data_IF_268981840017
#
_entry.id   IF_268981840017
#
_cell.length_a   1.000
_cell.length_b   1.000
_cell.length_c   1.000
_cell.angle_alpha   90.00
_cell.angle_beta   90.00
_cell.angle_gamma   90.00
#
_symmetry.space_group_name_H-M   'P 1'
#
loop_
_entity.id
_entity.type
_entity.pdbx_description
1 polymer ?
#
# COMPACT_ATOMS: atom_id res chain seq x y z
N UNK A 1 7.23 -3.26 3.80
CA UNK A 1 8.23 -2.71 3.07
C UNK A 1 8.52 -2.46 1.87
N UNK A 2 8.84 -3.69 0.88
CA UNK A 2 9.34 -3.33 -0.33
C UNK A 2 7.95 -3.17 -1.15
N UNK A 3 6.64 -3.44 -0.64
CA UNK A 3 5.64 -3.21 -1.46
C UNK A 3 5.69 -2.08 -2.15
N UNK A 4 5.82 -0.83 -1.30
CA UNK A 4 5.40 0.20 -1.69
C UNK A 4 7.08 1.39 -2.07
N UNK A 5 8.07 0.49 -2.46
CA UNK A 5 9.52 1.03 -2.55
C UNK A 5 9.06 2.26 -3.93
N UNK A 6 8.47 1.98 -4.88
CA UNK A 6 8.42 2.41 -5.91
C UNK A 6 7.22 4.22 -5.70
N UNK A 7 7.11 4.15 -4.51
CA UNK A 7 6.68 5.46 -4.00
C UNK A 7 8.03 6.57 -3.63
N UNK A 8 8.76 6.27 -3.70
CA UNK A 8 10.16 7.20 -4.26
C UNK A 8 10.48 7.56 -5.13
N UNK A 9 9.63 7.14 -6.21
CA UNK A 9 9.93 7.81 -7.81
C UNK A 9 8.57 8.15 -8.40
N UNK A 10 7.69 7.85 -7.22
CA UNK A 10 6.31 8.04 -7.88
C UNK A 10 5.86 9.39 -7.82
N UNK A 11 6.07 10.23 -6.07
CA UNK A 11 6.28 11.50 -5.96
C UNK A 11 7.34 12.13 -5.67
N UNK A 12 6.97 13.41 -5.96
CA UNK A 12 8.18 14.38 -6.58
C UNK A 12 8.66 15.11 -4.93
N UNK A 13 9.79 15.32 -4.79
CA UNK A 13 10.30 15.63 -3.50
C UNK A 13 9.84 16.88 -2.73
N UNK A 14 9.72 16.84 -1.47
CA UNK A 14 9.18 18.38 -1.11
C UNK A 14 10.24 20.02 -1.41
N UNK A 15 9.78 20.87 -1.02
CA UNK A 15 8.21 21.01 -1.40
C UNK A 15 6.96 20.97 -2.06
N UNK A 16 6.82 20.64 -3.47
CA UNK A 16 6.44 20.18 -4.23
C UNK A 16 5.35 18.96 -4.28
N UNK A 17 5.61 17.25 -3.57
CA UNK A 17 5.08 16.24 -3.10
C UNK A 17 3.39 16.31 -4.26
N UNK A 18 3.89 16.80 -5.85
CA UNK A 18 2.92 16.08 -6.66
C UNK A 18 3.64 14.90 -7.57
N UNK A 19 2.37 14.25 -7.72
CA UNK A 19 3.38 12.95 -9.03
C UNK A 19 4.34 13.27 -10.04
N UNK A 20 5.29 12.68 -9.96
CA UNK A 20 6.07 12.64 -11.12
C UNK A 20 5.15 11.84 -12.38
N UNK A 21 6.12 12.61 -13.54
CA UNK A 21 5.67 11.81 -15.06
C UNK A 21 5.34 10.09 -14.74
N UNK A 22 5.77 9.74 -14.52
CA UNK A 22 6.27 7.86 -14.64
C UNK A 22 5.55 7.59 -13.25
N UNK A 23 5.04 8.26 -11.78
CA UNK A 23 4.25 8.53 -11.34
C UNK A 23 2.77 8.16 -11.79
N UNK A 24 2.75 8.98 -12.39
CA UNK A 24 0.65 9.29 -13.30
C UNK A 24 1.20 8.16 -14.04
N UNK A 25 2.00 7.62 -15.29
CA UNK A 25 1.61 6.81 -15.94
C UNK A 25 1.79 5.12 -15.83
N UNK A 26 2.99 5.27 -14.96
CA UNK A 26 3.40 3.56 -14.77
C UNK A 26 3.02 3.35 -13.27
N UNK A 27 3.27 4.51 -12.32
CA UNK A 27 2.57 4.01 -10.62
C UNK A 27 3.74 3.49 -10.13
N UNK A 28 3.44 3.55 -8.41
CA UNK A 28 4.66 2.78 -7.51
C UNK A 28 4.41 1.07 -7.50
N UNK A 29 3.33 0.12 -8.15
CA UNK A 29 3.28 -0.80 -8.19
C UNK A 29 4.24 -1.68 -9.23
N UNK A 30 4.38 -0.98 -9.95
CA UNK A 30 5.13 -1.13 -11.38
C UNK A 30 6.23 -0.96 -11.12
N UNK A 31 6.61 0.10 -11.07
CA UNK A 31 8.03 0.78 -10.87
C UNK A 31 8.89 0.23 -9.27
N UNK A 32 7.99 -0.83 -8.33
CA UNK A 32 8.46 -1.04 -7.47
C UNK A 32 8.90 -2.34 -7.69
N UNK A 33 8.20 -2.93 -8.76
CA UNK A 33 8.91 -4.55 -9.59
C UNK A 33 9.53 -4.28 -10.10
N UNK A 34 10.22 -3.19 -11.10
CA UNK A 34 11.25 -2.76 -11.28
C UNK A 34 12.63 -2.32 -10.96
N UNK A 35 12.36 -1.81 -10.01
CA UNK A 35 13.48 -1.71 -8.81
C UNK A 35 14.24 -3.13 -8.10
N UNK A 36 13.11 -3.82 -7.58
CA UNK A 36 13.53 -5.12 -7.32
C UNK A 36 13.96 -5.98 -8.22
N UNK A 37 13.60 -5.62 -9.79
CA UNK A 37 14.40 -6.43 -10.58
C UNK A 37 15.71 -6.19 -11.27
N UNK A 38 15.72 -4.44 -10.96
CA UNK A 38 17.27 -4.05 -11.29
C UNK A 38 18.14 -4.35 -10.05
N UNK A 39 17.87 -4.56 -8.43
CA UNK A 39 18.37 -4.87 -7.62
C UNK A 39 18.88 -5.99 -7.76
N UNK A 40 18.36 -6.96 -8.06
CA UNK A 40 18.53 -8.70 -8.24
C UNK A 40 19.43 -8.93 -9.17
N UNK A 41 19.81 -7.95 -10.13
CA UNK A 41 20.36 -8.40 -11.30
C UNK A 41 22.25 -7.85 -11.02
N UNK A 42 22.35 -7.04 -9.77
CA UNK A 42 23.39 -6.84 -8.61
C UNK A 42 24.07 -7.72 -7.95
N UNK A 43 22.92 -8.86 -7.71
CA UNK A 43 23.62 -9.98 -6.89
C UNK A 43 23.75 -11.38 -7.59
N UNK A 44 24.95 -11.83 -8.01
CA UNK A 44 25.29 -13.26 -8.60
C UNK A 44 25.10 -14.31 -7.84
N UNK A 45 24.35 -15.03 -8.93
CA UNK A 45 23.54 -16.12 -9.01
C UNK A 45 21.97 -16.03 -8.11
N UNK A 46 21.69 -14.76 -8.29
CA UNK A 46 20.16 -14.52 -7.52
C UNK A 46 18.76 -15.36 -8.28
N UNK A 47 17.92 -16.53 -7.53
CA UNK A 47 17.20 -17.05 -7.66
C UNK A 47 15.93 -17.14 -8.55
N UNK A 48 16.01 -16.74 -9.79
CA UNK A 48 15.02 -16.44 -10.70
C UNK A 48 13.71 -16.59 -10.11
N UNK A 49 13.44 -17.77 -9.95
CA UNK A 49 11.78 -18.47 -8.98
C UNK A 49 11.60 -17.24 -7.78
N UNK A 50 12.55 -16.91 -6.26
CA UNK A 50 12.64 -15.82 -5.68
C UNK A 50 12.68 -14.52 -6.22
N UNK A 51 12.84 -14.31 -7.31
CA UNK A 51 12.64 -12.85 -7.69
C UNK A 51 10.80 -13.10 -8.36
N UNK A 52 11.05 -13.63 -9.28
CA UNK A 52 9.34 -13.94 -9.69
C UNK A 52 8.26 -13.76 -8.22
N UNK A 53 8.81 -14.17 -7.22
CA UNK A 53 7.35 -14.37 -5.93
C UNK A 53 7.65 -12.95 -5.69
N UNK A 54 8.65 -12.53 -5.43
CA UNK A 54 9.04 -10.92 -4.86
C UNK A 54 8.07 -10.26 -5.87
N UNK A 55 8.32 -10.22 -6.73
CA UNK A 55 7.56 -9.38 -8.08
C UNK A 55 6.24 -9.32 -7.94
N UNK A 56 6.30 -11.18 -7.61
CA UNK A 56 4.14 -10.95 -7.81
C UNK A 56 3.46 -10.57 -6.01
N UNK A 57 4.40 -10.10 -5.35
CA UNK A 57 3.70 -9.64 -3.81
C UNK A 57 3.98 -8.40 -4.14
N UNK A 58 4.73 -7.81 -5.03
CA UNK A 58 4.69 -6.38 -4.93
C UNK A 58 3.35 -6.01 -6.15
N UNK A 59 3.11 -6.77 -7.19
CA UNK A 59 2.23 -6.36 -7.90
C UNK A 59 0.69 -7.14 -7.28
N UNK A 60 0.97 -8.11 -6.60
CA UNK A 60 -0.67 -7.96 -6.09
C UNK A 60 -1.15 -7.79 -4.36
N UNK A 61 0.10 -6.41 -3.71
CA UNK A 61 -0.18 -6.06 -2.68
C UNK A 61 -1.55 -5.71 -2.26
N UNK A 62 -1.71 -4.85 -3.68
CA UNK A 62 -3.17 -4.14 -3.36
C UNK A 62 -4.59 -4.88 -3.15
N UNK A 63 -4.14 -6.57 -3.37
CA UNK A 63 -5.31 -7.51 -3.04
C UNK A 63 -6.46 -7.53 -4.08
N UNK A 64 -6.96 -6.12 -4.41
CA UNK A 64 -8.28 -6.88 -5.11
C UNK A 64 -8.38 -5.36 -5.98
N UNK A 65 -8.85 -6.11 -7.47
CA UNK A 65 -8.61 -4.88 -8.74
C UNK A 65 -9.92 -3.72 -8.81
N UNK A 66 -10.67 -3.81 -7.97
CA UNK A 66 -11.50 -2.61 -7.46
C UNK A 66 -10.22 -1.58 -6.70
N UNK A 67 -9.23 -2.10 -5.72
CA UNK A 67 -8.29 -1.47 -5.08
C UNK A 67 -7.20 -0.88 -6.13
N UNK A 68 -6.94 -1.06 -7.21
CA UNK A 68 -6.26 -0.94 -8.09
C UNK A 68 -5.01 -1.68 -8.40
N UNK A 69 -5.29 -3.11 -7.89
CA UNK A 69 -3.91 -4.09 -8.04
C UNK A 69 -4.15 -4.85 -9.22
N UNK A 70 -2.49 -4.44 -10.04
CA UNK A 70 -2.58 -5.49 -11.31
C UNK A 70 -2.67 -6.87 -11.23
N UNK A 71 -2.23 -7.49 -10.23
CA UNK A 71 -2.39 -9.02 -9.86
C UNK A 71 -3.32 -9.20 -8.78
N UNK A 72 -4.40 -10.31 -8.99
CA UNK A 72 -4.53 -10.10 -7.03
C UNK A 72 -3.93 -11.86 -6.62
N UNK A 73 -3.51 -11.56 -5.08
CA UNK A 73 -2.30 -12.69 -4.82
C UNK A 73 -3.05 -13.89 -5.09
N UNK A 74 -1.90 -14.71 -5.37
CA UNK A 74 -1.47 -16.15 -5.42
C UNK A 74 -0.74 -16.60 -4.57
N UNK A 75 -0.34 -16.32 -3.97
CA UNK A 75 0.62 -17.03 -2.83
C UNK A 75 0.17 -16.70 -1.12
N UNK A 76 0.47 -17.59 -0.03
CA UNK A 76 0.10 -17.02 0.70
C UNK A 76 1.03 -15.59 1.82
N UNK A 77 1.88 -15.54 0.87
CA UNK A 77 2.92 -14.67 1.19
C UNK A 77 2.38 -13.04 0.82
N UNK A 78 1.55 -13.06 -0.64
CA UNK A 78 1.54 -12.09 -1.22
C UNK A 78 -0.14 -11.43 -0.29
N UNK A 79 -1.13 -12.62 -0.09
CA UNK A 79 -2.32 -12.92 0.86
C UNK A 79 -1.93 -11.81 1.98
N UNK A 80 -1.37 -12.54 2.74
CA UNK A 80 -1.09 -11.66 4.49
C UNK A 80 -0.35 -10.62 3.93
N UNK A 81 0.05 -10.20 2.68
CA UNK A 81 0.87 -9.07 2.45
C UNK A 81 0.05 -8.28 2.50
N UNK A 82 -1.19 -8.46 1.71
CA UNK A 82 -2.12 -7.69 1.50
C UNK A 82 -3.10 -7.60 2.81
N UNK A 83 -3.78 -7.99 3.21
CA UNK A 83 -3.98 -7.96 4.54
C UNK A 83 -3.98 -7.54 5.60
N UNK A 84 -2.01 -7.28 5.69
CA UNK A 84 -1.19 -6.67 6.77
C UNK A 84 -1.22 -5.07 6.00
N UNK A 85 -1.08 -4.47 5.09
CA UNK A 85 -1.28 -3.33 4.58
C UNK A 85 -2.97 -2.50 4.21
N UNK A 86 -3.37 -3.54 4.08
CA UNK A 86 -5.03 -3.43 4.04
C UNK A 86 -5.46 -2.95 5.64
N UNK A 87 -5.27 -3.95 6.72
CA UNK A 87 -5.02 -3.46 8.02
C UNK A 87 -4.45 -1.93 8.54
N UNK A 88 -3.39 -2.16 7.82
CA UNK A 88 -2.51 -0.48 8.52
C UNK A 88 -3.38 0.43 7.56
N UNK A 89 -4.06 0.66 6.94
CA UNK A 89 -4.50 1.55 6.34
C UNK A 89 -5.87 1.33 6.64
N UNK A 90 -6.79 0.64 7.29
CA UNK A 90 -7.71 0.89 7.92
C UNK A 90 -8.00 1.51 8.94
N UNK A 91 -6.96 1.15 9.85
CA UNK A 91 -6.39 1.67 11.44
C UNK A 91 -6.23 2.64 11.72
N UNK A 92 -5.06 3.32 10.80
CA UNK A 92 -4.70 4.62 9.92
C UNK A 92 -6.12 5.59 10.58
N UNK A 93 -7.25 4.93 9.62
CA UNK A 93 -8.20 5.79 9.07
C UNK A 93 -9.03 6.36 10.96
N UNK A 94 -8.96 4.74 11.61
CA UNK A 94 -9.53 4.76 12.88
C UNK A 94 -9.10 6.07 14.09
N UNK A 95 -7.42 5.81 13.77
CA UNK A 95 -6.48 6.79 14.67
C UNK A 95 -6.68 8.26 14.61
N UNK A 96 -6.93 8.71 12.96
CA UNK A 96 -6.96 9.72 12.38
C UNK A 96 -7.94 10.64 12.64
N UNK A 97 -9.31 9.66 13.18
CA UNK A 97 -10.88 9.96 12.78
C UNK A 97 -11.07 10.30 14.46
N UNK A 98 -10.40 9.43 15.38
CA UNK A 98 -10.27 9.40 16.81
C UNK A 98 -9.72 10.77 17.64
N UNK A 99 -8.13 11.23 16.64
CA UNK A 99 -7.34 12.01 17.42
C UNK A 99 -7.82 13.46 16.73
N UNK A 100 -8.71 13.78 15.36
CA UNK A 100 -8.69 14.69 15.15
C UNK A 100 -10.25 15.26 15.20
N UNK A 101 -11.19 14.66 15.78
CA UNK A 101 -12.49 14.72 15.80
C UNK A 101 -12.59 15.55 17.20
N UNK A 102 -13.34 17.20 16.48
CA UNK A 102 -14.06 17.71 17.66
C UNK A 102 -15.51 17.53 18.58
N UNK A 103 -15.85 16.29 18.14
CA UNK A 103 -17.07 15.61 17.99
C UNK A 103 -17.26 15.43 19.76
N UNK A 104 -17.57 16.31 20.71
CA UNK A 104 -18.07 15.78 22.01
C UNK A 104 -19.10 14.54 22.24
N UNK A 105 -18.46 13.63 22.38
CA UNK A 105 -19.38 12.51 22.43
C UNK A 105 -18.29 10.79 22.11
N UNK A 106 -19.31 9.81 21.85
CA UNK A 106 -18.68 8.87 21.88
C UNK A 106 -18.99 8.10 20.20
N UNK A 107 -19.96 8.54 19.49
CA UNK A 107 -19.81 8.28 18.13
C UNK A 107 -19.20 9.87 17.73
N UNK A 108 -18.56 9.52 16.57
CA UNK A 108 -17.30 10.14 15.34
C UNK A 108 -18.00 10.42 14.09
N UNK A 109 -19.57 10.14 13.82
CA UNK A 109 -19.86 10.16 12.09
C UNK A 109 -19.59 9.24 11.51
N UNK A 110 -20.00 9.08 10.18
CA UNK A 110 -19.85 8.10 9.31
C UNK A 110 -18.13 8.33 8.49
N UNK A 111 -17.85 7.16 8.64
CA UNK A 111 -16.24 7.07 7.83
C UNK A 111 -16.58 6.16 6.37
N UNK A 112 -16.52 7.20 5.63
CA UNK A 112 -17.13 6.88 3.56
C UNK A 112 -16.07 5.72 3.08
N UNK A 113 -14.99 5.47 3.49
CA UNK A 113 -14.12 4.78 2.87
C UNK A 113 -14.18 3.59 3.90
N UNK A 114 -14.60 3.62 5.57
CA UNK A 114 -14.97 2.36 5.77
C UNK A 114 -16.36 2.00 6.11
N UNK A 115 -16.96 2.64 5.23
CA UNK A 115 -18.74 2.31 4.89
C UNK A 115 -19.22 2.19 6.36
N UNK A 116 -19.07 2.65 7.51
CA UNK A 116 -19.60 2.68 8.81
C UNK A 116 -19.84 3.99 9.66
N UNK A 117 -20.42 4.41 10.98
CA UNK A 117 -19.89 5.16 11.74
C UNK A 117 -18.79 4.91 12.95
N UNK A 118 -18.06 5.57 13.17
CA UNK A 118 -17.01 5.42 13.72
C UNK A 118 -17.32 5.61 15.15
N UNK A 119 -16.56 4.91 16.20
CA UNK A 119 -16.93 5.26 17.59
C UNK A 119 -15.77 5.38 18.20
N UNK A 120 -15.66 6.38 19.37
CA UNK A 120 -14.86 5.85 20.70
C UNK A 120 -14.88 4.47 21.14
N UNK A 121 -13.82 3.94 21.66
CA UNK A 121 -13.87 2.68 23.26
C UNK A 121 -13.78 3.59 24.46
N UNK A 122 -15.09 3.66 25.06
CA UNK A 122 -15.05 4.06 26.32
C UNK A 122 -14.47 3.79 27.57
N UNK A 123 -13.39 3.06 27.31
CA UNK A 123 -12.61 1.97 28.19
C UNK A 123 -10.98 2.02 28.31
#
# INVERSE_FOLDING_TARGET
>A
MLHDVGKIFEISDFPINDYTDDGELIGHIVMGAEIVEEASKNIEGFPKKLLSLMKHSILAHHGEYEYGSPKLPKTIEAFLLHCADEMDAKTKIYEDVIETSDITGAWLGYQKFLQRNIRRSDY
#
